data_IF_579834531438
#
_entry.id   IF_579834531438
#
_cell.length_a   1.000
_cell.length_b   1.000
_cell.length_c   1.000
_cell.angle_alpha   90.00
_cell.angle_beta   90.00
_cell.angle_gamma   90.00
#
_symmetry.space_group_name_H-M   'P 1'
#
loop_
_entity.id
_entity.type
_entity.pdbx_description
1 polymer ?
#
# COMPACT_ATOMS: atom_id res chain seq x y z
N UNK A 1 25.17 2.27 -16.81
CA UNK A 1 26.35 1.65 -16.37
C UNK A 1 27.33 2.48 -15.83
N UNK A 2 28.22 3.35 -16.41
CA UNK A 2 29.36 4.82 -16.22
C UNK A 2 28.80 5.05 -14.94
N UNK A 3 27.81 6.08 -14.63
CA UNK A 3 27.01 6.13 -13.40
C UNK A 3 27.21 5.74 -12.46
N UNK A 4 27.45 4.13 -12.47
CA UNK A 4 27.11 3.15 -11.53
C UNK A 4 28.59 3.46 -11.07
N UNK A 5 29.41 3.42 -11.63
CA UNK A 5 31.34 2.95 -11.24
C UNK A 5 31.29 4.17 -10.71
N UNK A 6 31.22 5.13 -11.10
CA UNK A 6 31.39 6.78 -10.98
C UNK A 6 31.09 7.38 -9.51
N UNK A 7 30.00 6.47 -8.78
CA UNK A 7 29.19 6.43 -8.09
C UNK A 7 29.56 5.91 -7.23
N UNK A 8 30.31 4.39 -7.15
CA UNK A 8 31.20 3.49 -5.81
C UNK A 8 32.43 3.94 -6.17
N UNK A 9 33.03 4.74 -6.87
CA UNK A 9 34.07 5.02 -7.15
C UNK A 9 34.60 6.79 -6.11
N UNK A 10 33.53 7.26 -6.02
CA UNK A 10 33.16 8.95 -5.43
C UNK A 10 33.17 8.15 -4.36
N UNK A 11 32.28 7.00 -3.55
CA UNK A 11 32.28 6.52 -2.26
C UNK A 11 33.54 5.83 -1.78
N UNK A 12 34.45 4.86 -2.50
CA UNK A 12 35.51 4.27 -1.93
C UNK A 12 36.63 5.74 -1.49
N UNK A 13 36.29 6.76 -2.18
CA UNK A 13 37.51 7.88 -2.00
C UNK A 13 37.51 7.97 -1.16
N UNK A 14 35.82 8.76 -0.28
CA UNK A 14 34.99 9.12 0.79
C UNK A 14 35.48 8.33 2.17
N UNK A 15 35.77 7.26 1.98
CA UNK A 15 36.01 6.26 2.74
C UNK A 15 34.34 5.51 3.79
N UNK A 16 33.82 6.64 3.76
CA UNK A 16 32.10 6.42 4.52
C UNK A 16 31.33 7.19 3.64
N UNK A 17 30.14 6.40 3.20
CA UNK A 17 29.53 7.03 2.38
C UNK A 17 28.61 5.78 2.59
N UNK A 18 26.91 6.41 2.20
CA UNK A 18 25.68 5.41 1.97
C UNK A 18 25.12 6.16 0.53
N UNK A 19 25.44 4.60 -0.32
CA UNK A 19 24.59 4.87 -1.54
C UNK A 19 23.51 4.01 -1.51
N UNK A 20 22.45 4.81 -2.23
CA UNK A 20 21.26 4.75 -2.17
C UNK A 20 20.24 4.52 -3.86
N UNK A 21 20.36 3.35 -4.08
CA UNK A 21 18.96 2.93 -5.41
C UNK A 21 17.79 3.20 -5.14
N UNK A 22 17.27 4.27 -5.61
CA UNK A 22 15.88 4.29 -5.53
C UNK A 22 15.22 4.15 -7.01
N UNK A 23 13.89 3.08 -6.68
CA UNK A 23 13.30 2.55 -7.93
C UNK A 23 14.43 1.39 -8.70
N UNK A 24 15.38 0.88 -8.40
CA UNK A 24 15.85 0.12 -8.77
C UNK A 24 15.69 -1.05 -9.81
N UNK A 25 14.47 -1.16 -9.96
CA UNK A 25 14.00 -2.00 -10.73
C UNK A 25 13.89 -1.29 -12.59
N UNK A 26 13.61 0.29 -12.22
CA UNK A 26 13.51 1.42 -13.44
C UNK A 26 15.23 1.71 -13.96
N UNK A 27 16.15 1.49 -13.12
CA UNK A 27 17.49 1.98 -13.26
C UNK A 27 17.74 0.03 -14.15
N UNK A 28 17.86 -0.61 -13.81
CA UNK A 28 17.97 -2.05 -14.53
C UNK A 28 17.17 -2.45 -15.34
N UNK A 29 16.06 -1.89 -15.90
CA UNK A 29 15.60 -2.00 -16.92
C UNK A 29 16.10 -2.73 -18.19
N UNK A 30 15.99 -4.15 -18.39
CA UNK A 30 16.45 -5.14 -19.05
C UNK A 30 17.83 -4.91 -19.30
N UNK A 31 18.80 -3.69 -19.37
CA UNK A 31 20.20 -3.50 -19.15
C UNK A 31 20.77 -4.40 -18.72
N UNK A 32 21.22 -5.68 -19.92
CA UNK A 32 22.59 -6.19 -19.01
C UNK A 32 23.66 -5.74 -18.22
N UNK A 33 24.33 -4.56 -18.69
CA UNK A 33 25.41 -4.02 -18.60
C UNK A 33 25.41 -3.15 -17.20
N UNK A 34 24.39 -2.76 -17.21
CA UNK A 34 23.66 -2.07 -15.39
C UNK A 34 23.74 -3.00 -14.45
N UNK A 35 23.01 -4.26 -14.79
CA UNK A 35 23.14 -5.32 -14.15
C UNK A 35 24.41 -5.65 -13.55
N UNK A 36 25.59 -6.09 -14.98
CA UNK A 36 27.14 -6.27 -14.38
C UNK A 36 27.51 -5.37 -13.48
N UNK A 37 27.58 -3.95 -14.11
CA UNK A 37 28.51 -2.90 -13.39
C UNK A 37 27.88 -3.12 -11.81
N UNK A 38 26.38 -3.14 -11.06
CA UNK A 38 25.86 -3.12 -10.01
C UNK A 38 26.74 -4.17 -9.57
N UNK A 39 26.52 -5.70 -10.06
CA UNK A 39 27.46 -7.06 -9.12
C UNK A 39 28.77 -6.77 -9.27
N UNK A 40 29.59 -6.27 -10.50
CA UNK A 40 30.91 -6.41 -10.47
C UNK A 40 31.53 -4.66 -8.99
N UNK A 41 30.55 -3.80 -9.28
CA UNK A 41 30.91 -3.00 -7.95
C UNK A 41 30.28 -3.33 -6.44
N UNK A 42 29.51 -4.08 -6.42
CA UNK A 42 28.44 -4.62 -5.26
C UNK A 42 29.73 -5.69 -4.68
N UNK A 43 30.23 -6.63 -5.69
CA UNK A 43 31.24 -7.65 -4.92
C UNK A 43 32.15 -6.64 -4.28
N UNK A 44 33.03 -6.00 -5.24
CA UNK A 44 33.81 -4.73 -4.84
C UNK A 44 34.22 -4.52 -3.05
N UNK A 45 32.95 -4.39 -2.70
CA UNK A 45 32.49 -3.62 -1.84
C UNK A 45 33.07 -4.64 -0.34
N UNK A 46 33.96 -4.37 0.23
CA UNK A 46 34.49 -5.29 1.14
C UNK A 46 34.13 -5.31 2.20
N UNK A 47 33.80 -5.72 3.49
CA UNK A 47 33.36 -5.76 4.82
C UNK A 47 34.68 -4.23 5.36
N UNK A 48 35.49 -3.89 5.14
CA UNK A 48 36.64 -2.57 5.91
C UNK A 48 35.99 -1.37 5.34
N UNK A 49 34.99 -1.55 3.64
CA UNK A 49 34.75 -0.45 3.69
C UNK A 49 33.52 0.62 4.05
N UNK A 50 33.79 0.87 4.86
CA UNK A 50 32.65 1.63 5.94
C UNK A 50 31.15 2.33 4.60
N UNK A 51 31.13 1.61 3.60
CA UNK A 51 30.15 1.45 2.47
C UNK A 51 28.76 0.79 2.98
N UNK A 52 27.68 1.30 2.99
CA UNK A 52 26.11 0.46 2.85
C UNK A 52 25.95 1.12 1.66
N UNK A 53 24.67 0.06 1.02
CA UNK A 53 24.59 0.35 0.00
C UNK A 53 22.56 0.14 0.01
N UNK A 54 22.07 0.73 -0.30
CA UNK A 54 20.68 0.45 0.07
C UNK A 54 19.86 0.68 -1.38
N UNK A 55 18.98 -0.52 -1.69
CA UNK A 55 18.24 -0.35 -3.05
C UNK A 55 16.85 -0.52 -2.56
N UNK A 56 15.47 0.64 -3.12
CA UNK A 56 14.69 0.56 -3.05
C UNK A 56 13.92 0.14 -4.34
N UNK A 57 12.96 -0.94 -4.25
CA UNK A 57 11.81 -1.13 -5.50
C UNK A 57 10.34 -1.67 -4.98
N UNK A 58 9.73 -1.38 -5.81
CA UNK A 58 8.29 -1.97 -6.19
C UNK A 58 7.77 -3.03 -6.82
N UNK A 59 9.24 -3.42 -7.29
CA UNK A 59 8.72 -4.61 -8.24
C UNK A 59 9.96 -5.67 -7.75
N UNK A 60 9.93 -6.48 -6.48
CA UNK A 60 11.01 -7.09 -6.34
C UNK A 60 11.13 -8.56 -7.51
N UNK A 61 10.20 -9.12 -7.61
CA UNK A 61 10.46 -9.76 -8.95
C UNK A 61 11.12 -9.39 -10.32
N UNK A 62 11.14 -8.96 -10.44
CA UNK A 62 11.71 -7.44 -11.33
C UNK A 62 13.84 -7.41 -10.92
N UNK A 63 13.86 -7.63 -10.04
CA UNK A 63 15.68 -7.47 -9.67
C UNK A 63 16.14 -8.78 -10.00
N UNK A 64 16.86 -8.80 -10.58
CA UNK A 64 17.76 -10.26 -10.92
C UNK A 64 18.44 -10.98 -10.06
N UNK A 65 18.31 -12.53 -9.63
CA UNK A 65 18.72 -13.19 -8.57
C UNK A 65 20.09 -13.18 -8.04
N UNK A 66 21.01 -12.92 -9.27
CA UNK A 66 22.21 -12.38 -8.86
C UNK A 66 22.50 -11.45 -8.07
N UNK A 67 21.97 -10.17 -8.20
CA UNK A 67 22.28 -9.18 -7.61
C UNK A 67 21.66 -9.17 -6.05
N UNK A 68 21.03 -10.07 -5.86
CA UNK A 68 20.12 -10.59 -3.92
C UNK A 68 20.57 -11.75 -3.59
N UNK A 69 22.06 -11.95 -4.27
CA UNK A 69 23.04 -13.02 -3.42
C UNK A 69 23.73 -12.28 -2.22
N UNK A 70 24.15 -13.53 -1.30
CA UNK A 70 24.92 -12.76 -0.03
C UNK A 70 26.23 -12.13 -0.51
N UNK A 71 26.66 -11.24 0.40
CA UNK A 71 27.72 -10.13 -0.01
C UNK A 71 27.21 -9.31 -0.61
N UNK A 72 25.56 -9.13 -1.43
CA UNK A 72 25.60 -8.20 -2.34
C UNK A 72 24.17 -7.05 -1.53
N UNK A 73 23.29 -7.54 -2.26
CA UNK A 73 22.04 -6.66 -1.58
C UNK A 73 21.46 -8.25 -1.02
N UNK A 74 21.68 -8.57 0.39
CA UNK A 74 21.32 -9.89 0.21
C UNK A 74 20.10 -9.70 1.55
N UNK A 75 19.96 -8.80 2.12
CA UNK A 75 19.07 -8.45 3.38
C UNK A 75 18.01 -7.72 2.74
N UNK A 76 16.63 -8.38 2.67
CA UNK A 76 15.27 -7.87 2.34
C UNK A 76 14.28 -7.28 3.30
N UNK A 77 13.89 -6.11 3.19
CA UNK A 77 13.66 -5.65 3.92
C UNK A 77 11.33 -5.12 3.20
N UNK A 78 10.56 -6.22 3.79
CA UNK A 78 9.65 -5.83 3.12
C UNK A 78 8.97 -4.58 4.04
N UNK A 79 8.39 -3.47 3.42
CA UNK A 79 7.86 -2.54 3.97
C UNK A 79 6.19 -2.72 3.61
N UNK A 80 5.41 -3.74 4.35
CA UNK A 80 3.80 -3.10 4.17
C UNK A 80 3.41 -1.80 3.55
N UNK A 81 2.03 -2.15 3.23
CA UNK A 81 1.11 -1.06 3.81
C UNK A 81 0.87 -0.65 4.75
N UNK A 82 0.42 0.15 5.59
CA UNK A 82 -0.23 0.65 6.82
C UNK A 82 -1.11 -0.31 6.95
N UNK A 83 -1.36 -0.48 8.36
CA UNK A 83 -2.72 -1.65 9.09
C UNK A 83 -3.98 0.28 9.23
N UNK A 84 -4.92 -0.39 9.27
CA UNK A 84 -6.26 0.62 9.37
C UNK A 84 -5.25 1.58 10.84
N UNK A 85 -5.41 1.38 11.51
CA UNK A 85 -4.55 2.46 12.76
C UNK A 85 -3.58 3.02 12.74
N UNK A 86 -2.39 2.45 11.49
CA UNK A 86 -1.74 3.16 11.09
C UNK A 86 -2.06 4.34 10.02
N UNK A 87 -2.95 3.73 9.09
CA UNK A 87 -3.18 4.86 8.53
C UNK A 87 -4.46 5.68 9.00
N UNK A 88 -5.32 5.70 10.02
CA UNK A 88 -5.98 6.47 10.98
C UNK A 88 -5.03 7.68 11.39
N UNK A 89 -3.46 6.78 11.68
CA UNK A 89 -2.60 7.75 12.08
C UNK A 89 -2.10 9.06 11.71
N UNK A 90 -1.75 8.66 10.05
CA UNK A 90 -1.77 9.26 9.03
C UNK A 90 -2.37 10.36 8.65
N UNK A 91 -3.43 9.73 8.13
CA UNK A 91 -4.40 10.65 8.24
C UNK A 91 -4.97 12.16 9.05
N UNK A 92 -4.82 11.66 10.43
CA UNK A 92 -4.62 12.42 11.29
C UNK A 92 -3.55 13.66 11.22
N UNK A 93 -2.44 13.05 10.98
CA UNK A 93 -1.41 13.87 10.62
C UNK A 93 -1.65 14.54 9.68
N UNK A 94 -2.25 14.03 8.61
CA UNK A 94 -2.44 15.30 7.54
C UNK A 94 -3.56 16.02 7.76
N UNK A 95 -4.92 15.67 8.10
CA UNK A 95 -5.68 17.03 8.90
C UNK A 95 -5.13 17.73 9.29
N UNK A 96 -4.14 17.63 10.62
CA UNK A 96 -2.88 18.59 11.39
C UNK A 96 -2.47 19.45 10.53
N UNK A 97 -1.64 18.97 9.27
CA UNK A 97 -1.01 19.59 8.33
C UNK A 97 -1.32 20.48 7.23
N UNK A 98 -2.86 20.36 7.34
CA UNK A 98 -3.82 21.23 6.47
C UNK A 98 -4.90 22.06 7.35
N UNK A 99 -4.81 21.88 8.91
CA UNK A 99 -5.28 22.68 9.80
C UNK A 99 -6.62 22.09 9.35
N UNK A 100 -7.38 20.78 9.35
CA UNK A 100 -9.13 20.39 9.60
C UNK A 100 -8.70 19.88 10.75
N UNK A 101 -10.36 19.65 11.12
CA UNK A 101 -10.87 18.93 12.42
C UNK A 101 -11.93 18.19 11.52
N UNK A 102 -11.80 17.13 12.45
CA UNK A 102 -12.09 16.10 12.26
C UNK A 102 -14.23 15.87 12.46
N UNK A 103 -14.60 15.84 12.11
CA UNK A 103 -15.83 16.18 12.47
C UNK A 103 -16.81 15.07 13.47
N UNK A 104 -17.68 15.74 14.09
CA UNK A 104 -18.03 15.27 16.01
C UNK A 104 -18.60 14.13 16.17
N UNK A 105 -18.82 13.25 14.62
CA UNK A 105 -19.69 12.34 14.07
C UNK A 105 -18.67 11.17 13.68
N UNK A 106 -17.20 11.64 13.68
CA UNK A 106 -16.10 10.66 12.81
C UNK A 106 -15.85 9.44 14.29
N UNK A 107 -16.44 8.20 13.49
CA UNK A 107 -16.01 6.71 14.05
C UNK A 107 -14.42 6.66 13.58
N UNK A 108 -13.29 6.21 14.48
CA UNK A 108 -12.01 6.15 14.57
C UNK A 108 -11.73 4.40 13.57
N UNK A 109 -13.06 3.33 14.06
CA UNK A 109 -12.86 2.07 13.49
C UNK A 109 -13.62 2.15 12.92
N UNK A 110 -14.52 2.68 12.32
CA UNK A 110 -14.73 2.68 10.85
C UNK A 110 -14.04 3.20 9.91
N UNK A 111 -13.66 3.91 10.13
CA UNK A 111 -12.51 5.06 9.04
C UNK A 111 -11.02 4.34 9.16
N UNK A 112 -10.62 3.78 10.11
CA UNK A 112 -9.65 2.58 10.32
C UNK A 112 -9.95 1.43 9.35
N UNK A 113 -10.50 0.80 9.40
CA UNK A 113 -11.39 -0.58 8.96
C UNK A 113 -11.43 -0.03 7.23
N UNK A 114 -11.82 1.41 7.04
CA UNK A 114 -11.95 1.58 5.73
C UNK A 114 -10.44 1.66 4.57
N UNK A 115 -9.64 2.59 5.47
CA UNK A 115 -8.48 2.96 5.43
C UNK A 115 -7.35 0.97 5.07
N UNK A 116 -8.04 0.33 5.68
CA UNK A 116 -6.82 -0.71 5.79
C UNK A 116 -6.88 -1.11 4.66
N UNK A 117 -4.39 -1.28 4.84
CA UNK A 117 -4.10 -1.59 3.41
C UNK A 117 -3.97 -0.74 2.09
N UNK A 118 -4.50 0.26 2.45
CA UNK A 118 -3.84 1.47 1.64
C UNK A 118 -2.36 2.33 2.05
N UNK A 119 -2.02 2.62 0.60
CA UNK A 119 -0.74 3.21 0.67
C UNK A 119 -0.51 4.54 1.18
N UNK A 120 0.53 4.71 2.23
CA UNK A 120 0.67 6.08 2.63
C UNK A 120 0.51 7.21 1.83
N UNK A 121 0.39 7.27 0.47
CA UNK A 121 0.15 8.12 -0.65
C UNK A 121 -1.00 7.58 -1.02
N UNK A 122 -1.54 7.06 -0.55
CA UNK A 122 -3.32 6.72 -0.76
C UNK A 122 -3.88 7.58 0.28
N UNK A 123 -3.64 7.50 1.57
CA UNK A 123 -4.01 8.36 2.85
C UNK A 123 -3.78 10.01 2.65
N UNK A 124 -2.47 10.06 2.09
CA UNK A 124 -2.62 11.63 1.30
C UNK A 124 -3.63 12.08 0.53
N UNK A 125 -3.45 11.37 -0.70
CA UNK A 125 -4.37 11.64 -1.36
C UNK A 125 -5.55 11.79 -1.57
N UNK A 126 -6.40 10.92 -0.24
CA UNK A 126 -8.03 10.51 0.28
C UNK A 126 -7.81 12.48 0.70
N UNK A 127 -6.83 12.51 1.55
CA UNK A 127 -6.77 14.32 1.92
C UNK A 127 -7.09 15.22 1.08
N UNK A 128 -5.97 15.15 0.19
CA UNK A 128 -5.99 15.72 -1.21
C UNK A 128 -7.43 16.07 -1.62
N UNK A 129 -8.19 15.27 -2.32
CA UNK A 129 -9.53 14.65 -2.40
C UNK A 129 -10.41 15.18 -1.95
N UNK A 130 -10.32 15.14 -0.71
CA UNK A 130 -11.19 15.75 0.37
C UNK A 130 -11.47 17.14 0.15
N UNK A 131 -10.20 18.26 0.22
CA UNK A 131 -9.65 19.75 0.20
C UNK A 131 -10.48 19.92 -0.86
N UNK A 132 -9.89 19.21 -2.31
CA UNK A 132 -9.94 20.01 -3.68
C UNK A 132 -11.81 19.85 -3.53
N UNK A 133 -12.37 19.14 -2.93
CA UNK A 133 -13.73 19.10 -3.23
C UNK A 133 -14.57 20.04 -2.26
N UNK A 134 -14.45 19.67 -1.25
CA UNK A 134 -15.11 20.55 -0.74
C UNK A 134 -14.89 21.38 0.28
N UNK A 135 -13.45 22.26 0.12
CA UNK A 135 -12.75 23.22 0.44
C UNK A 135 -12.12 22.59 1.97
N UNK A 136 -11.54 23.34 2.65
CA UNK A 136 -10.83 23.56 4.33
C UNK A 136 -12.42 23.65 5.42
N UNK A 137 -13.39 23.84 5.14
CA UNK A 137 -14.01 23.79 6.17
C UNK A 137 -15.23 23.32 6.43
N UNK A 138 -16.37 22.75 7.78
CA UNK A 138 -17.27 22.26 7.71
C UNK A 138 -17.18 20.49 6.93
N UNK A 139 -15.88 20.10 7.63
CA UNK A 139 -15.46 18.33 6.74
C UNK A 139 -16.81 17.50 7.81
N UNK A 140 -17.12 16.79 6.25
CA UNK A 140 -18.38 15.78 7.53
C UNK A 140 -18.09 14.39 7.42
N UNK A 141 -18.18 13.46 7.77
CA UNK A 141 -17.77 11.63 8.34
C UNK A 141 -18.60 11.38 6.19
N UNK A 142 -19.26 11.94 6.35
CA UNK A 142 -19.93 11.32 4.61
C UNK A 142 -18.44 11.67 3.80
N UNK A 143 -18.24 12.95 3.61
CA UNK A 143 -17.21 13.64 3.06
C UNK A 143 -15.79 13.15 3.14
N UNK A 144 -15.44 12.43 4.32
CA UNK A 144 -14.30 11.79 4.29
C UNK A 144 -14.21 10.37 3.61
N UNK A 145 -15.63 9.69 4.12
CA UNK A 145 -15.93 8.31 3.57
C UNK A 145 -15.86 8.46 1.99
N UNK A 146 -16.63 9.23 1.40
CA UNK A 146 -16.53 10.11 -0.23
C UNK A 146 -14.95 10.00 -0.76
N UNK A 147 -14.53 10.59 -0.25
CA UNK A 147 -12.94 10.60 -0.76
C UNK A 147 -12.12 9.81 -0.72
N UNK A 148 -12.31 8.75 0.80
CA UNK A 148 -11.80 7.65 0.73
C UNK A 148 -12.13 6.31 -0.48
N UNK A 149 -13.51 6.37 -0.73
CA UNK A 149 -13.95 5.31 -1.73
C UNK A 149 -13.26 6.24 -2.93
N UNK A 150 -13.28 7.62 -3.53
CA UNK A 150 -12.55 7.70 -4.68
C UNK A 150 -11.45 7.65 -4.78
N UNK A 151 -10.61 6.82 -4.26
CA UNK A 151 -8.96 7.11 -3.92
C UNK A 151 -8.70 5.58 -4.12
N UNK A 152 -9.73 4.57 -3.14
CA UNK A 152 -9.83 3.19 -3.31
C UNK A 152 -10.20 2.21 -4.40
N UNK A 153 -11.47 2.99 -4.59
CA UNK A 153 -12.00 2.35 -5.42
C UNK A 153 -12.04 3.14 -7.52
N UNK A 154 -10.97 2.99 -7.78
CA UNK A 154 -10.85 3.63 -9.09
C UNK A 154 -12.42 2.95 -9.45
N UNK A 155 -13.33 3.58 -9.83
CA UNK A 155 -14.51 3.13 -10.78
C UNK A 155 -14.19 2.96 -11.89
N UNK A 156 -13.88 1.88 -12.21
CA UNK A 156 -13.80 1.28 -14.25
C UNK A 156 -15.34 1.93 -14.50
N UNK A 157 -15.26 2.09 -15.08
CA UNK A 157 -16.64 2.74 -16.18
C UNK A 157 -17.21 1.39 -16.38
N UNK A 158 -18.02 0.74 -15.93
CA UNK A 158 -18.75 -0.50 -16.50
C UNK A 158 -20.15 -0.32 -16.87
N UNK A 159 -20.81 -0.97 -17.48
CA UNK A 159 -22.15 -0.54 -18.01
C UNK A 159 -23.31 -0.69 -17.17
N UNK A 160 -24.35 -0.40 -16.98
CA UNK A 160 -25.13 -0.81 -15.70
C UNK A 160 -25.53 -2.06 -15.59
N UNK A 161 -25.42 -2.64 -16.58
CA UNK A 161 -26.36 -4.60 -17.06
C UNK A 161 -25.27 -4.90 -16.01
N UNK A 162 -23.83 -4.90 -16.14
CA UNK A 162 -22.69 -6.03 -15.44
C UNK A 162 -22.99 -5.23 -13.92
N UNK A 163 -23.02 -4.40 -13.50
CA UNK A 163 -23.39 -4.13 -12.11
C UNK A 163 -24.43 -4.56 -11.47
N UNK A 164 -25.52 -5.12 -11.76
CA UNK A 164 -26.50 -5.15 -11.18
C UNK A 164 -26.24 -6.95 -10.54
N UNK A 165 -25.70 -7.52 -11.45
CA UNK A 165 -25.22 -9.23 -11.04
C UNK A 165 -24.25 -8.87 -10.12
N UNK A 166 -23.49 -8.36 -10.47
CA UNK A 166 -22.36 -8.59 -9.14
C UNK A 166 -22.61 -7.72 -8.19
N UNK A 167 -23.52 -6.66 -8.30
CA UNK A 167 -24.38 -6.20 -6.83
C UNK A 167 -25.47 -7.36 -6.11
N UNK A 168 -26.27 -8.04 -6.69
CA UNK A 168 -26.49 -9.27 -6.83
C UNK A 168 -25.92 -10.61 -5.71
N UNK A 169 -24.79 -10.28 -6.74
CA UNK A 169 -23.58 -11.10 -5.68
C UNK A 169 -23.13 -10.59 -4.14
N UNK A 170 -22.71 -9.83 -4.69
CA UNK A 170 -21.96 -9.06 -3.24
C UNK A 170 -23.31 -8.89 -1.99
N UNK A 171 -24.46 -8.73 -2.41
CA UNK A 171 -25.82 -8.58 -1.83
C UNK A 171 -25.61 -9.69 -0.79
N UNK A 172 -25.48 -11.08 -1.58
CA UNK A 172 -25.61 -12.40 -1.23
C UNK A 172 -24.88 -12.79 0.04
N UNK A 173 -23.51 -12.10 -0.35
CA UNK A 173 -22.47 -12.52 1.01
C UNK A 173 -22.72 -11.84 2.19
N UNK A 174 -23.35 -10.55 1.55
CA UNK A 174 -23.88 -9.73 3.06
C UNK A 174 -24.69 -10.43 3.67
N UNK A 175 -25.75 -11.05 3.43
CA UNK A 175 -27.23 -10.94 3.91
C UNK A 175 -26.54 -12.43 4.34
N UNK A 176 -25.73 -13.38 3.82
CA UNK A 176 -25.24 -14.58 4.60
C UNK A 176 -24.40 -13.96 5.87
N UNK A 177 -23.57 -13.01 5.82
CA UNK A 177 -22.67 -12.13 7.02
C UNK A 177 -23.14 -11.88 7.84
N UNK A 178 -24.87 -10.95 7.51
CA UNK A 178 -25.90 -10.80 8.29
C UNK A 178 -26.12 -11.86 9.10
N UNK A 179 -26.41 -13.17 8.54
CA UNK A 179 -27.10 -14.00 9.26
C UNK A 179 -26.55 -14.55 10.69
N UNK A 180 -24.69 -14.59 10.40
CA UNK A 180 -23.90 -14.62 11.35
C UNK A 180 -23.04 -13.88 12.33
N UNK A 181 -23.59 -13.05 12.49
CA UNK A 181 -23.37 -11.29 13.75
C UNK A 181 -22.45 -12.48 14.40
N UNK A 182 -22.18 -13.27 15.10
CA UNK A 182 -21.35 -13.62 15.97
C UNK A 182 -19.65 -14.02 14.81
N UNK A 183 -19.64 -14.10 13.63
CA UNK A 183 -18.65 -14.34 13.24
C UNK A 183 -18.44 -13.42 12.11
N UNK A 184 -19.53 -12.42 11.73
CA UNK A 184 -18.78 -11.83 10.91
C UNK A 184 -19.36 -9.83 11.23
N UNK A 185 -18.02 -9.17 11.38
CA UNK A 185 -18.57 -7.90 11.44
C UNK A 185 -18.50 -7.10 10.25
N UNK A 186 -19.78 -7.25 9.23
CA UNK A 186 -19.71 -6.42 7.77
C UNK A 186 -19.66 -5.01 7.86
N UNK A 187 -18.60 -4.51 7.69
CA UNK A 187 -17.66 -3.35 7.35
C UNK A 187 -18.07 -2.69 6.10
N UNK A 188 -18.04 -3.19 4.91
CA UNK A 188 -18.02 -2.06 3.46
C UNK A 188 -18.87 -3.64 2.17
N UNK A 189 -19.97 -3.32 1.87
CA UNK A 189 -20.46 -3.49 0.11
C UNK A 189 -19.99 -2.78 -0.47
N UNK A 190 -19.48 -2.42 -1.67
CA UNK A 190 -19.22 -2.10 -3.04
C UNK A 190 -18.99 -2.86 -4.10
N UNK A 191 -19.06 -2.29 -5.14
CA UNK A 191 -19.76 -2.16 -6.25
C UNK A 191 -18.53 -1.57 -6.62
N UNK A 192 -17.36 -1.46 -7.98
CA UNK A 192 -16.51 -1.24 -8.56
C UNK A 192 -16.50 -1.82 -10.09
N UNK A 193 -16.91 -1.04 -10.89
CA UNK A 193 -16.79 -2.17 -12.76
C UNK A 193 -17.36 -3.22 -12.24
N UNK A 194 -16.94 -4.48 -13.25
CA UNK A 194 -17.23 -5.41 -13.49
C UNK A 194 -16.86 -6.47 -12.11
N UNK A 195 -16.30 -6.09 -10.93
CA UNK A 195 -16.14 -6.75 -9.78
C UNK A 195 -16.86 -6.30 -8.66
N UNK A 196 -17.52 -6.65 -7.56
CA UNK A 196 -17.85 -6.50 -6.43
C UNK A 196 -16.69 -6.68 -5.64
N UNK A 197 -16.99 -6.04 -3.94
CA UNK A 197 -16.16 -6.06 -3.07
C UNK A 197 -16.87 -6.12 -1.87
N UNK A 198 -17.33 -7.32 -1.23
CA UNK A 198 -17.70 -7.39 0.18
C UNK A 198 -16.42 -7.83 1.31
N UNK A 199 -16.50 -6.75 1.89
CA UNK A 199 -15.69 -6.64 3.41
C UNK A 199 -16.34 -6.71 4.99
N UNK A 200 -15.24 -7.79 5.35
CA UNK A 200 -15.99 -7.99 6.21
C UNK A 200 -14.95 -8.50 7.13
N UNK A 201 -14.86 -8.21 8.51
CA UNK A 201 -14.47 -8.69 9.56
C UNK A 201 -14.28 -9.75 10.57
N UNK A 202 -13.42 -10.87 10.33
CA UNK A 202 -13.77 -11.85 10.73
C UNK A 202 -13.62 -11.58 12.49
N UNK A 203 -14.88 -12.21 13.36
CA UNK A 203 -14.63 -11.69 15.22
C UNK A 203 -13.83 -13.03 15.37
N UNK A 204 -13.99 -14.26 15.18
CA UNK A 204 -13.61 -15.59 15.87
C UNK A 204 -12.69 -15.70 14.84
N UNK A 205 -11.24 -16.20 15.34
CA UNK A 205 -10.84 -16.94 14.69
C UNK A 205 -10.68 -18.22 15.15
N UNK A 206 -11.35 -19.10 14.56
CA UNK A 206 -11.65 -20.61 15.04
C UNK A 206 -11.47 -21.73 13.95
N UNK A 207 -11.31 -23.02 14.03
CA UNK A 207 -11.58 -24.00 13.89
C UNK A 207 -13.22 -24.05 13.00
N UNK A 208 -13.72 -23.73 12.17
CA UNK A 208 -15.55 -24.03 11.47
C UNK A 208 -15.63 -25.40 11.62
N UNK A 209 -16.88 -25.94 12.50
CA UNK A 209 -17.11 -27.29 13.17
C UNK A 209 -18.56 -27.16 11.81
N UNK A 210 -18.04 -28.39 11.19
CA UNK A 210 -18.92 -28.58 9.95
C UNK A 210 -20.54 -28.84 9.54
N UNK A 211 -20.67 -28.52 11.82
CA UNK A 211 -22.00 -28.43 12.15
C UNK A 211 -22.85 -27.06 12.07
N UNK A 212 -21.79 -26.13 11.81
CA UNK A 212 -22.09 -24.85 11.62
C UNK A 212 -22.29 -23.79 10.68
N UNK A 213 -22.60 -25.03 9.36
CA UNK A 213 -22.20 -24.47 8.25
C UNK A 213 -24.01 -24.97 7.00
N UNK A 214 -24.66 -25.56 7.55
CA UNK A 214 -25.99 -25.97 7.41
C UNK A 214 -26.64 -25.15 7.42
#
# INVERSE_FOLDING_TARGET
AEGICETFDKARETGHAIIIFDELDLLINDERRVVRALQENLDGVESTDDILVIAATNYIREIPDPLLRHGRLEKLIKIPCPTGEEALELLTKHFKEFNLEFPKDFDDEEVALSLNGISCAGVKAVVNDLVLRNGFENITSEMIDKSIYNITDRVKDTPEEDNLEVAIHEAGHAVVAKAFPQFFLINRLNISGASGQFHAKEVERGFWPYEKVI
#
